data_IF_621280150524
#
_entry.id   IF_621280150524
#
_cell.length_a   1.000
_cell.length_b   1.000
_cell.length_c   1.000
_cell.angle_alpha   90.00
_cell.angle_beta   90.00
_cell.angle_gamma   90.00
#
_symmetry.space_group_name_H-M   'P 1'
#
loop_
_entity.id
_entity.type
_entity.pdbx_description
1 polymer ?
#
# COMPACT_ATOMS: atom_id res chain seq x y z
N UNK A 1 30.43 12.43 -13.72
CA UNK A 1 30.95 11.10 -12.85
C UNK A 1 30.43 11.14 -11.41
N UNK A 2 30.42 12.40 -11.28
CA UNK A 2 29.57 12.47 -10.00
C UNK A 2 27.89 12.39 -9.79
N UNK A 3 27.35 13.04 -10.78
CA UNK A 3 25.93 12.68 -10.98
C UNK A 3 25.33 11.23 -11.62
N UNK A 4 26.07 10.29 -12.01
CA UNK A 4 25.73 8.97 -12.27
C UNK A 4 25.77 8.19 -11.00
N UNK A 5 26.61 8.94 -10.22
CA UNK A 5 27.14 8.04 -8.34
C UNK A 5 25.44 8.97 -7.35
N UNK A 6 24.97 9.84 -7.85
CA UNK A 6 24.05 10.14 -6.92
C UNK A 6 22.54 9.38 -7.42
N UNK A 7 22.42 9.20 -8.87
CA UNK A 7 21.61 8.94 -9.59
C UNK A 7 21.31 7.30 -9.19
N UNK A 8 22.34 5.80 -8.71
CA UNK A 8 22.74 4.84 -8.30
C UNK A 8 21.60 4.78 -7.00
N UNK A 9 22.68 6.03 -6.27
CA UNK A 9 22.32 5.78 -4.77
C UNK A 9 20.94 5.87 -4.30
N UNK A 10 20.17 6.78 -4.93
CA UNK A 10 18.63 7.14 -5.12
C UNK A 10 17.74 6.03 -5.17
N UNK A 11 18.25 5.39 -6.91
CA UNK A 11 17.63 3.58 -7.20
C UNK A 11 17.70 2.82 -6.02
N UNK A 12 19.09 2.63 -5.15
CA UNK A 12 19.40 1.75 -4.33
C UNK A 12 18.39 2.12 -3.27
N UNK A 13 18.17 3.69 -2.31
CA UNK A 13 17.84 3.36 -1.27
C UNK A 13 16.20 3.15 -1.80
N UNK A 14 15.70 3.42 -2.91
CA UNK A 14 13.93 3.25 -3.60
C UNK A 14 14.20 2.09 -3.56
N UNK A 15 14.86 1.29 -3.90
CA UNK A 15 14.81 -0.42 -3.82
C UNK A 15 14.75 -1.21 -2.63
N UNK A 16 15.75 -0.48 -1.62
CA UNK A 16 15.54 -0.78 0.00
C UNK A 16 14.12 -0.65 0.37
N UNK A 17 13.61 0.65 0.18
CA UNK A 17 12.19 1.01 0.79
C UNK A 17 11.26 0.11 -0.09
N UNK A 18 11.24 -0.20 -1.24
CA UNK A 18 10.03 -1.17 -1.82
C UNK A 18 10.31 -2.41 -1.64
N UNK A 19 11.12 -3.16 -1.24
CA UNK A 19 11.75 -4.79 -0.59
C UNK A 19 10.76 -4.20 0.79
N UNK A 20 11.23 -3.49 1.60
CA UNK A 20 10.31 -3.44 3.32
C UNK A 20 9.03 -3.44 2.98
N UNK A 21 8.49 -2.45 2.03
CA UNK A 21 6.65 -2.66 1.91
C UNK A 21 6.65 -4.08 1.54
N UNK A 22 6.84 -4.10 0.72
CA UNK A 22 6.67 -6.06 0.04
C UNK A 22 6.90 -6.83 0.90
N UNK A 23 7.97 -6.90 1.63
CA UNK A 23 8.22 -8.15 3.23
C UNK A 23 7.03 -8.04 4.12
N UNK A 24 6.68 -6.58 4.54
CA UNK A 24 5.61 -6.21 5.41
C UNK A 24 4.44 -6.63 4.83
N UNK A 25 4.06 -6.53 3.71
CA UNK A 25 2.76 -6.93 3.18
C UNK A 25 3.19 -8.65 3.05
N UNK A 26 3.90 -9.07 2.49
CA UNK A 26 4.21 -10.52 2.18
C UNK A 26 3.81 -11.20 3.99
N UNK A 27 4.42 -10.62 4.79
CA UNK A 27 4.56 -11.48 6.16
C UNK A 27 2.92 -10.99 6.84
N UNK A 28 2.20 -9.70 6.62
CA UNK A 28 0.88 -9.44 7.03
C UNK A 28 -0.16 -10.13 6.41
N UNK A 29 0.16 -10.74 5.21
CA UNK A 29 -0.96 -11.45 4.50
C UNK A 29 -0.76 -13.11 4.78
N UNK A 30 0.92 -13.48 4.91
CA UNK A 30 0.87 -14.57 5.32
C UNK A 30 0.37 -15.08 7.40
N UNK A 31 0.69 -14.34 8.22
CA UNK A 31 0.17 -13.93 8.91
C UNK A 31 -1.63 -14.27 9.12
N UNK A 32 -1.94 -13.16 8.63
CA UNK A 32 -3.36 -13.54 8.24
C UNK A 32 -4.20 -15.04 7.70
N UNK A 33 -3.36 -15.51 6.68
CA UNK A 33 -3.64 -16.60 5.92
C UNK A 33 -3.17 -18.32 6.59
N UNK A 34 -2.43 -17.92 7.90
CA UNK A 34 -1.95 -19.16 8.67
C UNK A 34 -3.28 -19.07 9.78
N UNK A 35 -3.84 -17.74 10.24
CA UNK A 35 -4.47 -17.44 11.07
C UNK A 35 -5.84 -16.88 10.59
N UNK A 36 -6.90 -17.08 10.01
CA UNK A 36 -7.73 -17.05 8.91
C UNK A 36 -8.70 -16.04 10.12
N UNK A 37 -9.34 -14.92 9.83
CA UNK A 37 -10.21 -14.02 10.32
C UNK A 37 -11.38 -14.99 10.89
N UNK A 38 -11.62 -15.10 11.99
CA UNK A 38 -12.67 -15.81 12.94
C UNK A 38 -12.08 -16.62 13.24
N UNK A 39 -10.88 -17.18 13.07
CA UNK A 39 -10.21 -18.07 13.84
C UNK A 39 -10.42 -19.98 12.91
N UNK A 40 -10.29 -20.42 13.78
CA UNK A 40 -10.96 -22.45 13.42
C UNK A 40 -11.73 -22.61 14.92
N UNK A 41 -12.45 -23.47 13.99
CA UNK A 41 -13.41 -24.46 15.04
C UNK A 41 -12.57 -25.36 15.85
N UNK A 42 -12.81 -24.95 17.48
CA UNK A 42 -12.29 -26.24 18.48
C UNK A 42 -13.22 -27.25 18.11
N UNK A 43 -14.57 -27.56 18.31
CA UNK A 43 -14.81 -28.85 18.54
C UNK A 43 -15.78 -29.36 17.25
N UNK A 44 -15.91 -30.32 17.31
CA UNK A 44 -16.63 -31.54 16.28
C UNK A 44 -18.30 -31.49 16.54
N UNK A 45 -19.02 -30.54 16.61
CA UNK A 45 -20.49 -30.20 16.83
C UNK A 45 -21.53 -29.52 15.42
N UNK A 46 -22.29 -29.31 15.67
CA UNK A 46 -23.38 -28.56 14.77
C UNK A 46 -22.74 -28.68 13.25
N UNK A 47 -22.25 -30.04 12.98
CA UNK A 47 -21.81 -29.83 10.89
C UNK A 47 -20.74 -29.01 10.97
N UNK A 48 -19.80 -29.05 12.24
CA UNK A 48 -18.81 -27.92 11.85
C UNK A 48 -17.61 -29.69 12.52
N UNK A 49 -16.27 -28.97 12.01
CA UNK A 49 -15.82 -30.27 12.34
C UNK A 49 -13.77 -29.16 13.18
N UNK A 50 -13.33 -29.89 13.71
CA UNK A 50 -12.71 -28.84 14.24
C UNK A 50 -10.99 -28.90 13.26
N UNK A 51 -10.48 -27.88 13.26
CA UNK A 51 -9.93 -27.25 12.12
C UNK A 51 -9.83 -26.39 11.02
N UNK A 52 -11.27 -26.48 10.98
CA UNK A 52 -12.08 -25.63 9.98
C UNK A 52 -12.28 -24.20 9.91
N UNK A 53 -11.95 -23.47 8.80
CA UNK A 53 -12.00 -21.87 9.41
C UNK A 53 -13.72 -21.73 9.67
N UNK A 54 -14.05 -20.69 10.84
CA UNK A 54 -15.52 -20.54 11.29
C UNK A 54 -15.84 -19.34 10.26
N UNK A 55 -15.40 -18.24 10.26
CA UNK A 55 -15.42 -17.62 9.04
C UNK A 55 -15.98 -18.52 7.90
N UNK A 56 -15.85 -19.59 6.99
CA UNK A 56 -16.16 -19.75 5.84
C UNK A 56 -17.34 -19.87 6.54
N UNK A 57 -17.93 -20.87 7.17
CA UNK A 57 -19.28 -21.29 7.48
C UNK A 57 -20.02 -20.55 7.61
N UNK A 58 -19.67 -19.35 8.49
CA UNK A 58 -21.25 -18.27 8.16
C UNK A 58 -21.09 -17.33 7.26
N UNK A 59 -19.92 -16.93 6.60
CA UNK A 59 -19.60 -15.97 5.85
C UNK A 59 -19.13 -16.26 4.69
N UNK A 60 -19.83 -17.58 3.83
CA UNK A 60 -18.94 -18.06 2.74
C UNK A 60 -17.99 -17.39 1.64
N UNK A 61 -18.94 -16.37 0.91
CA UNK A 61 -19.14 -15.29 0.39
C UNK A 61 -17.56 -14.61 0.88
N UNK A 62 -17.55 -13.74 1.48
CA UNK A 62 -16.85 -13.14 1.96
C UNK A 62 -15.17 -13.55 2.57
N UNK A 63 -15.44 -15.07 3.00
CA UNK A 63 -14.57 -15.34 3.29
C UNK A 63 -13.65 -16.09 1.98
N UNK A 64 -14.68 -16.42 0.89
CA UNK A 64 -13.73 -16.63 -0.36
C UNK A 64 -12.71 -15.04 -0.96
N UNK A 65 -13.60 -14.08 -0.82
CA UNK A 65 -13.05 -12.95 -1.24
C UNK A 65 -11.94 -12.61 -0.64
N UNK A 66 -11.99 -12.68 0.58
CA UNK A 66 -10.31 -12.62 1.80
C UNK A 66 -9.67 -13.18 1.17
N UNK A 67 -9.72 -14.75 1.34
CA UNK A 67 -8.72 -15.87 1.08
C UNK A 67 -8.15 -15.63 -0.45
N UNK A 68 -8.52 -15.47 -1.42
CA UNK A 68 -8.78 -14.96 -2.63
C UNK A 68 -7.56 -13.57 -2.35
N UNK A 69 -8.01 -12.54 -2.18
CA UNK A 69 -7.68 -11.33 -2.06
C UNK A 69 -6.22 -10.97 -0.85
N UNK A 70 -6.54 -12.03 -0.30
CA UNK A 70 -4.67 -12.44 0.82
C UNK A 70 -3.91 -13.23 0.14
N UNK A 71 -4.59 -14.18 -0.80
CA UNK A 71 -3.16 -14.57 -1.48
C UNK A 71 -2.93 -14.19 -2.52
N UNK A 72 -3.42 -13.10 -3.35
CA UNK A 72 -3.20 -12.55 -4.55
C UNK A 72 -2.09 -11.16 -4.05
N UNK A 73 -2.36 -10.79 -2.64
CA UNK A 73 -1.23 -9.90 -2.02
C UNK A 73 -0.14 -10.62 -2.16
N UNK A 74 -0.09 -11.72 -1.16
CA UNK A 74 1.24 -12.24 -0.86
C UNK A 74 1.96 -12.67 -2.20
N UNK A 75 1.24 -13.27 -2.85
CA UNK A 75 1.91 -13.52 -4.41
C UNK A 75 2.47 -12.54 -5.12
N UNK A 76 1.76 -11.32 -4.96
CA UNK A 76 2.30 -9.61 -5.93
C UNK A 76 3.54 -9.12 -5.04
N UNK A 77 3.58 -9.62 -3.54
CA UNK A 77 4.18 -8.95 -2.74
C UNK A 77 5.50 -9.84 -3.14
N UNK A 78 6.12 -11.10 -2.91
CA UNK A 78 7.12 -11.85 -3.25
C UNK A 78 7.11 -11.95 -5.28
N UNK A 79 6.20 -11.65 -6.02
CA UNK A 79 6.93 -11.19 -7.48
C UNK A 79 7.44 -9.66 -7.16
N UNK A 80 7.10 -8.91 -6.37
CA UNK A 80 7.78 -7.49 -6.08
C UNK A 80 9.47 -7.32 -5.84
N UNK A 81 9.12 -8.65 -4.36
CA UNK A 81 10.46 -8.83 -3.95
C UNK A 81 11.32 -9.12 -5.07
N UNK A 82 10.91 -10.57 -6.10
CA UNK A 82 11.88 -10.66 -6.85
C UNK A 82 12.15 -10.10 -7.83
N UNK A 83 11.39 -9.14 -8.29
CA UNK A 83 11.76 -8.00 -9.63
C UNK A 83 12.18 -7.37 -9.18
N UNK A 84 12.57 -6.62 -7.89
CA UNK A 84 13.10 -5.93 -6.98
C UNK A 84 14.69 -6.48 -7.27
N UNK A 85 15.16 -7.41 -6.03
CA UNK A 85 16.14 -8.35 -6.07
C UNK A 85 16.78 -8.51 -7.33
N UNK A 86 15.97 -9.09 -8.15
CA UNK A 86 16.55 -9.99 -9.42
C UNK A 86 17.20 -8.28 -10.46
N UNK A 87 18.31 -7.98 -10.50
CA UNK A 87 18.83 -6.86 -11.13
C UNK A 87 18.85 -7.34 -12.83
N UNK A 88 18.60 -8.73 -13.04
CA UNK A 88 18.34 -9.21 -14.36
C UNK A 88 17.14 -8.66 -14.90
N UNK A 89 16.09 -9.21 -14.40
CA UNK A 89 14.93 -8.95 -14.90
C UNK A 89 14.10 -7.45 -14.98
N UNK A 90 15.03 -6.21 -14.19
CA UNK A 90 14.61 -5.27 -14.14
C UNK A 90 15.43 -4.40 -15.31
N UNK A 91 16.31 -5.30 -16.24
CA UNK A 91 17.21 -4.27 -17.35
C UNK A 91 16.18 -4.63 -18.53
N UNK A 92 15.24 -5.10 -18.38
CA UNK A 92 14.35 -4.98 -19.85
C UNK A 92 13.46 -3.93 -19.36
N UNK A 93 12.85 -2.94 -20.21
CA UNK A 93 12.34 -1.49 -20.40
C UNK A 93 11.10 -2.02 -19.43
N UNK A 94 10.16 -2.94 -19.97
CA UNK A 94 9.39 -3.15 -19.40
C UNK A 94 9.25 -3.29 -17.78
N UNK A 95 10.07 -3.53 -17.22
CA UNK A 95 9.95 -3.87 -16.18
C UNK A 95 9.44 -2.78 -15.22
N UNK A 96 9.44 -1.84 -15.29
CA UNK A 96 8.71 -0.31 -14.44
C UNK A 96 7.89 -0.48 -14.67
N UNK A 97 6.47 -0.84 -15.93
CA UNK A 97 5.20 -1.16 -16.03
C UNK A 97 5.13 -2.04 -14.61
N UNK A 98 5.63 -3.23 -15.44
CA UNK A 98 5.13 -4.75 -14.07
C UNK A 98 5.41 -4.57 -12.94
N UNK A 99 6.25 -3.94 -12.37
CA UNK A 99 6.47 -3.67 -11.04
C UNK A 99 5.74 -2.81 -10.32
N UNK A 100 5.39 -1.78 -11.43
CA UNK A 100 4.60 -0.78 -10.64
C UNK A 100 2.96 -1.49 -10.61
N UNK A 101 2.51 -2.78 -12.00
CA UNK A 101 1.16 -3.06 -11.83
C UNK A 101 1.28 -4.26 -10.59
N UNK A 102 2.11 -4.79 -10.15
CA UNK A 102 2.16 -5.57 -9.31
C UNK A 102 2.25 -4.88 -7.97
N UNK A 103 3.09 -3.96 -7.77
CA UNK A 103 2.45 -2.89 -6.25
C UNK A 103 1.17 -2.38 -6.17
N UNK A 104 0.44 -2.14 -7.25
CA UNK A 104 -0.66 -1.06 -7.06
C UNK A 104 -1.60 -2.75 -7.26
N UNK A 105 -1.66 -4.02 -7.74
CA UNK A 105 -2.25 -5.39 -7.50
C UNK A 105 -2.16 -5.96 -6.02
N UNK A 106 -0.94 -5.57 -5.16
CA UNK A 106 -0.54 -6.28 -3.86
C UNK A 106 -1.80 -4.64 -3.15
N UNK A 107 -1.21 -3.54 -3.45
CA UNK A 107 -1.68 -3.02 -2.61
C UNK A 107 -3.90 -2.49 -2.43
N UNK A 108 -3.93 -3.30 -3.86
CA UNK A 108 -5.93 -3.76 -4.12
C UNK A 108 -6.18 -4.40 -3.02
N UNK A 109 -4.87 -5.95 -3.63
CA UNK A 109 -5.80 -7.17 -2.88
C UNK A 109 -5.74 -6.79 -1.51
N UNK A 110 -4.64 -6.24 -0.82
CA UNK A 110 -4.78 -6.46 0.89
C UNK A 110 -5.72 -4.98 1.44
N UNK A 111 -5.76 -4.06 0.45
CA UNK A 111 -7.30 -3.37 1.01
C UNK A 111 -8.51 -4.11 0.50
N UNK A 112 -8.75 -4.50 -0.13
CA UNK A 112 -10.05 -5.62 -0.41
C UNK A 112 -9.87 -7.10 0.89
N UNK A 113 -9.00 -7.81 1.21
CA UNK A 113 -8.74 -8.79 2.06
C UNK A 113 -9.07 -7.91 3.42
N UNK A 114 -8.54 -6.77 3.99
CA UNK A 114 -8.88 -6.09 5.26
C UNK A 114 -10.46 -5.82 5.18
N UNK A 115 -10.70 -5.33 4.58
CA UNK A 115 -12.65 -4.99 4.23
C UNK A 115 -13.18 -6.36 4.30
N UNK A 116 -12.51 -7.60 3.27
CA UNK A 116 -13.41 -8.81 3.50
C UNK A 116 -13.52 -9.48 4.99
N UNK A 117 -12.18 -9.33 5.54
CA UNK A 117 -12.10 -10.37 7.19
C UNK A 117 -12.05 -9.60 8.33
N UNK A 118 -12.16 -8.30 7.78
CA UNK A 118 -12.74 -7.49 9.55
C UNK A 118 -13.96 -6.99 9.75
N UNK A 119 -14.41 -7.28 8.26
CA UNK A 119 -16.28 -6.55 8.59
C UNK A 119 -16.92 -8.16 8.73
N UNK A 120 -17.76 -7.90 9.88
CA UNK A 120 -18.54 -9.40 9.94
C UNK A 120 -20.19 -8.60 9.73
N UNK A 121 -20.52 -7.87 9.86
CA UNK A 121 -21.96 -7.38 9.41
C UNK A 121 -21.94 -6.46 8.22
N UNK A 122 -23.36 -6.69 7.70
CA UNK A 122 -23.44 -5.62 6.03
C UNK A 122 -23.13 -3.84 6.63
N UNK A 123 -23.68 -3.80 7.71
CA UNK A 123 -23.61 -2.82 7.70
C UNK A 123 -22.38 -1.37 7.94
N UNK A 124 -21.41 -2.13 8.84
CA UNK A 124 -20.23 -1.63 8.92
C UNK A 124 -19.24 -2.20 7.91
N UNK A 125 -19.75 -2.88 7.36
CA UNK A 125 -18.93 -3.41 5.55
C UNK A 125 -19.30 -2.39 4.42
N UNK A 126 -20.05 -2.13 4.14
CA UNK A 126 -20.81 -0.59 3.42
C UNK A 126 -19.75 0.41 3.63
N UNK A 127 -19.49 0.81 4.82
CA UNK A 127 -18.41 1.84 5.24
C UNK A 127 -17.18 1.57 5.12
N UNK A 128 -16.75 0.44 4.82
CA UNK A 128 -15.45 -0.30 4.88
C UNK A 128 -15.24 -0.15 3.20
N UNK A 129 -16.01 -0.88 2.17
CA UNK A 129 -16.24 -0.84 1.17
C UNK A 129 -16.20 0.93 -0.05
N UNK A 130 -17.29 1.92 1.05
CA UNK A 130 -16.91 2.90 0.35
C UNK A 130 -15.79 4.08 0.70
N UNK A 131 -14.73 3.35 1.86
CA UNK A 131 -13.77 3.50 2.68
C UNK A 131 -12.73 3.71 1.34
N UNK A 132 -12.31 2.21 0.86
CA UNK A 132 -12.12 1.14 0.16
C UNK A 132 -12.74 2.14 -1.38
N UNK A 133 -13.32 2.31 -1.75
CA UNK A 133 -14.11 2.76 -3.15
C UNK A 133 -13.25 4.52 -3.74
N UNK A 134 -13.09 5.17 -1.95
CA UNK A 134 -12.81 7.03 -2.08
C UNK A 134 -11.22 6.44 -2.23
N UNK A 135 -10.18 5.81 -1.68
CA UNK A 135 -9.65 5.53 -1.89
C UNK A 135 -8.52 5.09 -3.30
N UNK A 136 -9.11 3.90 -3.72
CA UNK A 136 -9.50 3.56 -4.66
C UNK A 136 -9.72 4.66 -5.85
N UNK A 137 -10.54 5.45 -6.11
CA UNK A 137 -10.71 6.65 -6.95
C UNK A 137 -9.76 7.53 -6.63
N UNK A 138 -9.10 8.02 -5.51
CA UNK A 138 -8.33 8.77 -4.82
C UNK A 138 -6.55 8.33 -5.73
N UNK A 139 -6.97 7.13 -5.80
CA UNK A 139 -5.24 6.71 -6.41
C UNK A 139 -5.18 6.76 -7.57
N UNK A 140 -6.47 6.10 -8.37
CA UNK A 140 -6.39 6.31 -9.49
C UNK A 140 -6.59 7.20 -10.67
N UNK A 141 -7.21 8.66 -9.61
CA UNK A 141 -7.06 10.00 -9.97
C UNK A 141 -5.63 10.45 -10.03
N UNK A 142 -4.74 10.26 -9.10
CA UNK A 142 -3.28 10.48 -9.10
C UNK A 142 -2.63 9.89 -10.09
N UNK A 143 -2.93 8.19 -10.20
CA UNK A 143 -2.45 7.48 -11.41
C UNK A 143 -2.46 8.36 -12.87
N UNK A 144 -3.78 8.98 -12.96
CA UNK A 144 -4.17 9.36 -14.02
C UNK A 144 -3.82 10.97 -14.17
N UNK A 145 -3.61 11.54 -13.14
CA UNK A 145 -3.25 12.90 -13.37
C UNK A 145 -1.89 13.09 -13.74
N UNK A 146 -1.03 12.09 -13.06
CA UNK A 146 0.74 11.85 -13.46
C UNK A 146 0.58 11.44 -14.61
N UNK A 147 0.11 10.35 -15.35
CA UNK A 147 -0.13 9.81 -16.75
C UNK A 147 -0.45 11.27 -17.60
N UNK A 148 -1.17 11.70 -17.34
CA UNK A 148 -1.84 12.41 -18.48
C UNK A 148 -0.81 14.11 -18.12
N UNK A 149 -0.38 14.48 -16.92
CA UNK A 149 0.73 15.15 -17.01
C UNK A 149 1.87 15.01 -17.60
N UNK A 150 2.32 13.98 -17.68
CA UNK A 150 3.36 13.04 -18.56
C UNK A 150 3.16 13.30 -19.85
N UNK A 151 1.74 12.88 -20.66
CA UNK A 151 1.80 12.90 -21.95
C UNK A 151 1.65 14.50 -22.46
N UNK A 152 0.82 15.34 -21.68
CA UNK A 152 0.90 16.63 -22.00
C UNK A 152 2.25 17.76 -22.30
N UNK A 153 2.86 16.99 -21.10
CA UNK A 153 4.65 17.96 -21.46
C UNK A 153 5.78 17.24 -21.97
N UNK A 154 5.22 15.83 -22.89
CA UNK A 154 6.08 15.21 -23.80
C UNK A 154 5.48 15.78 -25.04
N UNK A 155 4.24 16.01 -25.31
CA UNK A 155 3.88 16.27 -25.88
C UNK A 155 4.15 17.54 -26.42
N UNK A 156 3.98 18.34 -25.40
CA UNK A 156 4.57 19.78 -25.43
C UNK A 156 6.28 20.33 -26.12
N UNK A 157 7.24 19.21 -24.81
CA UNK A 157 8.51 19.37 -25.05
C UNK A 157 8.42 18.80 -26.41
N UNK A 158 7.99 17.95 -27.43
CA UNK A 158 7.99 17.48 -28.85
C UNK A 158 7.33 18.39 -29.42
N UNK A 159 6.40 18.86 -29.26
CA UNK A 159 5.70 20.25 -30.30
C UNK A 159 7.25 21.92 -30.11
N UNK A 160 7.72 21.77 -29.16
CA UNK A 160 8.58 22.91 -28.73
C UNK A 160 10.01 22.77 -29.74
N UNK A 161 11.07 21.48 -29.13
CA UNK A 161 11.91 20.75 -30.13
C UNK A 161 11.32 21.60 -31.71
N UNK A 162 10.31 20.90 -31.88
CA UNK A 162 9.90 21.04 -33.38
C UNK A 162 10.02 22.59 -33.72
N UNK A 163 9.42 23.36 -33.22
CA UNK A 163 9.09 25.07 -33.07
C UNK A 163 10.63 25.71 -33.42
N UNK A 164 11.81 25.15 -32.66
CA UNK A 164 12.80 26.22 -32.10
C UNK A 164 13.88 25.09 -32.93
N UNK A 165 14.18 25.53 -33.98
CA UNK A 165 15.70 25.57 -34.82
C UNK A 165 16.01 26.80 -35.13
N UNK A 166 17.03 27.01 -34.50
CA UNK A 166 18.49 28.39 -34.36
C UNK A 166 18.39 29.16 -33.19
N UNK A 167 19.83 29.05 -32.96
CA UNK A 167 20.78 29.85 -32.20
C UNK A 167 20.50 30.82 -30.44
N UNK A 168 21.27 30.04 -29.45
CA UNK A 168 21.15 30.85 -28.27
C UNK A 168 22.37 31.51 -28.06
N UNK A 169 22.58 32.74 -27.61
CA UNK A 169 23.39 33.73 -27.37
C UNK A 169 23.84 33.72 -25.38
N UNK A 170 24.91 34.04 -25.40
CA UNK A 170 25.80 33.59 -24.17
C UNK A 170 24.97 34.10 -22.36
N UNK A 171 25.14 33.31 -21.39
CA UNK A 171 24.47 32.85 -20.25
C UNK A 171 24.94 34.40 -19.02
N UNK A 172 24.09 35.47 -18.22
CA UNK A 172 24.82 36.49 -17.09
C UNK A 172 24.49 35.06 -16.06
N UNK A 173 25.73 35.28 -15.33
CA UNK A 173 26.36 34.41 -14.38
C UNK A 173 25.53 35.15 -12.80
N UNK A 174 25.41 34.03 -11.65
CA UNK A 174 25.38 34.23 -10.10
C UNK A 174 23.92 34.31 -9.70
N UNK A 175 23.55 33.41 -8.93
CA UNK A 175 23.59 33.47 -7.37
C UNK A 175 23.21 32.23 -6.77
N UNK A 176 23.98 31.56 -6.49
CA UNK A 176 23.56 29.97 -5.86
C UNK A 176 23.50 30.30 -4.04
N UNK A 177 22.58 30.05 -3.72
CA UNK A 177 22.02 30.61 -2.51
C UNK A 177 21.75 29.35 -1.72
N UNK A 178 22.59 29.08 -0.20
CA UNK A 178 22.53 27.93 0.00
C UNK A 178 21.29 27.56 0.43
N UNK A 179 20.90 26.06 -0.17
CA UNK A 179 19.98 25.28 0.18
C UNK A 179 20.05 23.78 0.85
N UNK A 180 21.12 23.80 1.66
CA UNK A 180 22.36 22.88 1.73
C UNK A 180 21.80 22.52 3.57
N UNK A 181 21.16 23.19 4.39
CA UNK A 181 21.32 22.97 5.77
C UNK A 181 19.45 22.66 5.95
N UNK A 182 19.06 23.07 5.23
CA UNK A 182 17.29 22.69 5.20
C UNK A 182 17.08 21.07 4.52
N UNK A 183 17.62 20.54 3.63
CA UNK A 183 17.52 19.60 3.12
C UNK A 183 17.67 18.07 4.10
N UNK A 184 18.77 18.12 4.99
CA UNK A 184 19.14 17.08 6.23
C UNK A 184 17.75 16.83 7.19
N UNK A 185 17.09 17.60 7.88
CA UNK A 185 15.94 17.55 8.52
C UNK A 185 14.87 16.78 8.02
N UNK A 186 14.42 17.65 6.16
CA UNK A 186 13.44 17.05 5.83
C UNK A 186 13.35 15.82 5.31
N UNK A 187 14.52 14.97 4.72
CA UNK A 187 15.31 13.73 4.59
C UNK A 187 14.75 12.61 5.73
N UNK A 188 14.89 13.08 6.63
CA UNK A 188 15.18 12.27 8.24
C UNK A 188 13.67 12.37 8.61
N UNK A 189 12.91 12.91 8.62
CA UNK A 189 11.34 12.93 8.65
C UNK A 189 10.70 11.97 7.60
N UNK A 190 10.87 11.85 6.40
CA UNK A 190 10.35 11.45 5.60
C UNK A 190 10.41 9.47 5.64
N UNK A 191 11.51 9.39 6.21
CA UNK A 191 12.53 8.04 6.33
C UNK A 191 11.32 7.56 7.56
N UNK A 192 11.53 8.39 8.49
CA UNK A 192 10.85 8.09 9.81
C UNK A 192 9.29 8.12 9.76
N UNK A 193 8.81 8.72 9.00
CA UNK A 193 7.28 8.87 8.31
C UNK A 193 7.05 7.66 7.60
N UNK A 194 7.41 7.08 7.22
CA UNK A 194 7.92 6.06 5.84
C UNK A 194 7.52 4.74 7.08
N UNK A 195 8.39 4.84 7.57
CA UNK A 195 8.81 3.91 8.82
C UNK A 195 7.19 3.53 9.46
N UNK A 196 6.95 4.74 10.19
CA UNK A 196 6.09 4.49 10.86
C UNK A 196 4.90 4.76 10.18
N UNK A 197 4.42 4.59 8.96
CA UNK A 197 3.40 4.97 8.18
C UNK A 197 3.05 2.67 7.24
N UNK A 198 4.74 2.26 7.20
CA UNK A 198 4.55 0.71 6.85
C UNK A 198 4.03 -0.47 7.99
N UNK A 199 4.50 0.41 9.10
CA UNK A 199 4.78 -0.62 10.55
C UNK A 199 3.14 -0.20 11.44
N UNK A 200 2.19 1.17 11.00
CA UNK A 200 0.73 1.08 10.88
C UNK A 200 0.04 0.65 10.38
N UNK A 201 0.33 0.46 9.02
CA UNK A 201 -0.65 -0.91 8.19
C UNK A 201 -0.38 -2.15 8.61
N UNK A 202 0.75 -2.57 8.76
CA UNK A 202 0.77 -3.82 9.33
C UNK A 202 0.29 -4.08 10.57
N UNK A 203 0.09 -3.45 11.73
CA UNK A 203 -0.36 -3.25 12.92
C UNK A 203 -1.65 -2.90 12.27
N UNK A 204 -2.73 -2.31 11.93
CA UNK A 204 -3.55 -2.33 11.37
C UNK A 204 -4.43 -2.73 10.97
N UNK A 205 -3.57 -3.55 10.04
CA UNK A 205 -3.99 -4.60 9.20
C UNK A 205 -4.51 -6.19 10.38
N UNK A 206 -3.35 -6.35 11.16
CA UNK A 206 -3.50 -7.53 12.02
C UNK A 206 -4.58 -7.36 13.19
N UNK A 207 -4.43 -5.87 13.98
CA UNK A 207 -5.83 -5.56 14.49
C UNK A 207 -7.54 -5.38 14.29
N UNK A 208 -7.44 -5.70 12.86
CA UNK A 208 -8.46 -5.52 11.65
C UNK A 208 -9.24 -7.21 11.97
N UNK A 209 -8.02 -7.45 11.99
CA UNK A 209 -8.88 -9.20 11.33
C UNK A 209 -8.88 -9.98 12.89
N UNK A 210 -7.84 -9.18 14.04
CA UNK A 210 -7.84 -10.05 15.61
C UNK A 210 -8.38 -9.09 16.37
N UNK A 211 -9.27 -8.18 16.64
CA UNK A 211 -10.03 -7.08 17.35
C UNK A 211 -9.54 -7.30 18.43
N UNK A 212 -9.17 -6.32 19.26
CA UNK A 212 -8.88 -5.91 21.19
C UNK A 212 -9.94 -7.20 21.91
N UNK A 213 -9.57 -8.06 23.11
CA UNK A 213 -10.49 -8.63 23.13
C UNK A 213 -10.90 -9.99 22.69
N UNK A 214 -10.42 -10.21 21.39
CA UNK A 214 -10.48 -11.45 20.87
C UNK A 214 -11.68 -12.01 20.45
N UNK A 215 -11.65 -13.30 19.73
CA UNK A 215 -13.11 -13.62 19.19
C UNK A 215 -13.72 -14.71 20.32
N UNK A 216 -14.94 -14.87 19.69
CA UNK A 216 -15.98 -16.17 20.28
C UNK A 216 -15.25 -17.54 20.13
N UNK A 217 -15.50 -18.50 21.14
CA UNK A 217 -14.71 -19.75 20.72
C UNK A 217 -15.79 -20.19 19.97
N UNK A 218 -17.13 -19.92 20.57
CA UNK A 218 -18.36 -20.90 20.30
C UNK A 218 -19.62 -20.11 20.43
N UNK A 219 -20.47 -20.86 19.91
CA UNK A 219 -21.74 -20.17 19.33
C UNK A 219 -22.81 -20.40 20.15
N UNK A 220 -22.47 -19.47 21.78
CA UNK A 220 -23.34 -19.50 22.55
C UNK A 220 -23.97 -18.71 23.26
N UNK A 221 -24.74 -17.72 23.73
CA UNK A 221 -25.68 -16.80 24.74
C UNK A 221 -25.90 -15.62 23.05
N UNK A 222 -25.94 -16.11 21.96
CA UNK A 222 -26.36 -15.43 20.99
C UNK A 222 -25.45 -14.74 20.26
N UNK A 223 -24.30 -15.38 20.43
CA UNK A 223 -22.95 -15.07 19.69
C UNK A 223 -22.86 -15.68 18.77
N UNK A 224 -22.00 -15.44 17.85
CA UNK A 224 -21.52 -16.98 16.90
C UNK A 224 -19.65 -16.72 17.06
N UNK A 225 -19.05 -17.76 16.72
CA UNK A 225 -18.01 -18.26 16.76
C UNK A 225 -16.76 -17.41 15.66
N UNK A 226 -16.03 -16.68 16.06
CA UNK A 226 -15.16 -15.74 15.65
C UNK A 226 -15.62 -14.55 15.69
N UNK A 227 -17.01 -14.18 16.38
CA UNK A 227 -17.45 -13.09 16.25
C UNK A 227 -16.64 -11.97 17.29
N UNK A 228 -16.41 -10.60 17.60
CA UNK A 228 -15.35 -9.84 18.26
C UNK A 228 -16.10 -9.93 19.70
N UNK A 229 -15.52 -10.05 20.66
CA UNK A 229 -15.81 -10.39 22.33
C UNK A 229 -15.81 -8.63 22.41
N UNK A 230 -15.17 -7.60 22.02
CA UNK A 230 -15.65 -5.99 22.56
C UNK A 230 -16.91 -5.71 21.80
N UNK A 231 -17.36 -6.07 20.71
CA UNK A 231 -18.45 -6.25 20.06
C UNK A 231 -19.84 -6.03 20.72
N UNK A 232 -20.10 -7.77 21.89
CA UNK A 232 -21.23 -7.96 22.13
C UNK A 232 -20.60 -7.30 23.57
N UNK A 233 -19.65 -7.22 24.52
CA UNK A 233 -19.67 -6.99 25.98
C UNK A 233 -19.17 -4.82 25.23
N UNK A 234 -18.71 -4.70 24.65
CA UNK A 234 -18.99 -2.94 24.15
C UNK A 234 -18.85 -2.36 23.00
N UNK A 235 -20.14 -2.32 22.45
CA UNK A 235 -20.31 -2.08 20.96
C UNK A 235 -20.11 -0.63 20.56
N UNK A 236 -20.09 0.37 21.39
CA UNK A 236 -19.67 1.07 21.59
C UNK A 236 -17.90 1.62 20.71
N UNK A 237 -17.45 1.34 22.34
CA UNK A 237 -15.78 1.08 21.98
C UNK A 237 -15.43 -0.01 20.77
N UNK A 238 -15.84 -1.05 20.26
CA UNK A 238 -16.03 -1.78 19.22
C UNK A 238 -15.82 -0.88 17.78
N UNK A 239 -17.04 0.21 17.72
CA UNK A 239 -17.43 0.96 16.66
C UNK A 239 -16.14 1.72 16.43
N UNK A 240 -15.95 2.71 17.71
CA UNK A 240 -14.91 3.53 17.96
C UNK A 240 -13.31 2.79 17.25
N UNK A 241 -12.94 1.74 17.87
CA UNK A 241 -11.66 1.38 17.41
C UNK A 241 -11.93 0.52 16.27
N UNK A 242 -13.05 -0.09 15.61
CA UNK A 242 -12.89 -0.25 14.03
C UNK A 242 -12.63 0.69 12.92
N UNK A 243 -13.60 1.84 13.54
CA UNK A 243 -13.58 2.90 12.18
C UNK A 243 -12.37 3.43 12.42
N UNK A 244 -11.47 4.03 13.36
CA UNK A 244 -10.28 4.47 13.80
C UNK A 244 -9.07 3.39 13.24
N UNK A 245 -9.00 2.25 13.70
CA UNK A 245 -8.37 1.62 13.10
C UNK A 245 -8.48 1.66 10.87
N UNK A 246 -9.40 1.22 10.86
CA UNK A 246 -9.81 1.47 8.89
C UNK A 246 -9.09 2.43 8.48
N UNK A 247 -10.04 3.64 8.95
CA UNK A 247 -9.29 5.01 8.49
C UNK A 247 -7.49 4.90 8.69
N UNK A 248 -7.34 4.53 9.67
CA UNK A 248 -5.37 4.74 9.90
C UNK A 248 -5.09 3.90 9.15
N UNK A 249 -5.25 2.55 8.65
CA UNK A 249 -4.91 1.57 8.00
C UNK A 249 -5.03 2.23 6.61
N UNK A 250 -6.12 2.72 5.87
CA UNK A 250 -6.30 3.07 4.48
C UNK A 250 -5.47 4.70 4.74
N UNK A 251 -5.50 5.28 5.77
CA UNK A 251 -4.41 6.93 5.69
C UNK A 251 -3.52 6.30 5.79
N UNK A 252 -1.92 5.48 6.14
CA UNK A 252 -1.28 4.99 6.21
C UNK A 252 -0.51 4.37 4.96
N UNK A 253 -1.43 3.69 4.16
CA UNK A 253 -0.92 3.29 2.61
C UNK A 253 -1.11 4.63 1.33
N UNK A 254 -2.38 5.37 2.01
CA UNK A 254 -2.04 6.67 1.25
C UNK A 254 -0.70 7.53 1.38
N UNK A 255 -0.68 7.69 2.74
CA UNK A 255 0.66 8.43 3.11
C UNK A 255 2.02 7.93 2.52
N UNK A 256 2.35 6.15 2.24
CA UNK A 256 2.83 5.58 1.75
C UNK A 256 3.01 5.68 0.00
N UNK A 257 1.99 5.56 -0.43
CA UNK A 257 1.72 6.06 -1.98
C UNK A 257 2.50 7.23 -2.28
N UNK A 258 2.32 8.31 -1.23
CA UNK A 258 1.83 9.51 -1.89
C UNK A 258 3.59 9.99 -1.47
N UNK A 259 3.96 9.47 -0.65
CA UNK A 259 5.76 9.37 -0.26
C UNK A 259 6.67 8.70 -1.26
N UNK A 260 6.14 7.42 -2.18
CA UNK A 260 6.45 6.65 -2.62
C UNK A 260 6.49 7.75 -4.38
N UNK A 261 5.59 8.10 -4.43
CA UNK A 261 5.45 9.28 -5.51
C UNK A 261 6.19 10.55 -5.38
N UNK A 262 5.84 11.18 -4.51
CA UNK A 262 6.63 12.21 -4.43
C UNK A 262 8.43 12.01 -4.29
N UNK A 263 8.50 11.12 -4.15
CA UNK A 263 10.33 11.04 -4.38
C UNK A 263 10.42 11.20 -5.70
N UNK A 264 9.52 10.91 -6.76
CA UNK A 264 9.86 10.16 -8.01
C UNK A 264 9.50 11.35 -9.17
N UNK A 265 8.70 12.47 -8.74
CA UNK A 265 8.62 13.96 -8.99
C UNK A 265 9.44 15.09 -8.83
N UNK A 266 9.94 14.75 -7.59
CA UNK A 266 11.03 16.21 -7.12
C UNK A 266 12.68 15.58 -7.77
N UNK A 267 13.04 14.59 -8.41
CA UNK A 267 13.80 13.64 -9.04
C UNK A 267 13.34 13.90 -10.55
N UNK A 268 12.53 13.71 -11.11
CA UNK A 268 11.99 13.91 -12.43
C UNK A 268 12.69 15.21 -13.02
N UNK A 269 11.90 16.26 -12.20
CA UNK A 269 11.86 17.75 -12.16
C UNK A 269 13.98 17.96 -11.97
N UNK A 270 14.41 17.79 -11.20
CA UNK A 270 15.99 17.87 -11.60
C UNK A 270 16.71 16.98 -12.32
N UNK A 271 16.41 16.00 -12.93
CA UNK A 271 16.90 15.55 -13.95
C UNK A 271 16.67 16.22 -15.24
N UNK A 272 15.17 16.77 -15.34
CA UNK A 272 15.26 17.36 -16.48
C UNK A 272 15.77 19.27 -15.84
N UNK A 273 16.20 19.60 -15.31
CA UNK A 273 16.69 20.61 -14.65
C UNK A 273 18.27 20.46 -15.30
N UNK A 274 19.06 19.24 -15.58
CA UNK A 274 20.29 18.76 -15.87
C UNK A 274 20.64 18.56 -17.44
N UNK A 275 19.70 18.19 -17.54
CA UNK A 275 19.47 18.01 -19.35
C UNK A 275 19.28 19.27 -20.24
N UNK A 276 18.96 20.78 -19.22
CA UNK A 276 18.90 21.96 -20.35
C UNK A 276 20.12 22.88 -19.89
N UNK A 277 21.17 22.23 -19.66
CA UNK A 277 22.41 23.23 -19.19
C UNK A 277 23.54 22.26 -20.11
#
# INVERSE_FOLDING_TARGET
MITLKSELKDLEKRRKFLVLIAVLAASSTYQAGINPPGGFWTDNQDSHRAGHPSFHNEFPQRYMVFFYLNSTAFMASLAVIMLLVSRRLCRKRMNGYLLRGCALLDLFSLMGAFAAGSCRKVSTSVYAILVVAVVFAYVMIQVLVLTFAKDKVSHFFEWVFHATSFKTPHPPKSYKRSNIVNRKPERKWRKDLILIGTLAVSLMYQAGLLPPGGLWPDDRDGHLTGDPVLRDTDPTRYKVFFYCNATAFMASLVIVILLLNSTISKYKRSLLAMKTC
#
